data_IF_121925838167
#
_entry.id   IF_121925838167
#
_cell.length_a   1.000
_cell.length_b   1.000
_cell.length_c   1.000
_cell.angle_alpha   90.00
_cell.angle_beta   90.00
_cell.angle_gamma   90.00
#
_symmetry.space_group_name_H-M   'P 1'
#
loop_
_entity.id
_entity.type
_entity.pdbx_description
1 polymer ?
#
# COMPACT_ATOMS: atom_id res chain seq x y z
N UNK A 1 -23.54 2.49 -36.49
CA UNK A 1 -22.21 2.33 -36.17
C UNK A 1 -21.63 3.17 -34.84
N UNK A 2 -22.08 2.55 -33.82
CA UNK A 2 -21.49 2.78 -32.38
C UNK A 2 -20.19 2.41 -32.52
N UNK A 3 -19.29 3.97 -32.41
CA UNK A 3 -18.06 3.93 -32.64
C UNK A 3 -17.86 3.54 -30.75
N UNK A 4 -17.41 2.28 -31.13
CA UNK A 4 -16.68 1.73 -29.50
C UNK A 4 -15.00 2.37 -29.26
N UNK A 5 -15.50 3.64 -28.77
CA UNK A 5 -14.86 4.00 -28.32
C UNK A 5 -13.51 3.37 -27.73
N UNK A 6 -12.06 3.14 -28.38
CA UNK A 6 -11.15 2.27 -27.55
C UNK A 6 -10.32 2.95 -26.34
N UNK A 7 -11.80 2.56 -25.64
CA UNK A 7 -10.88 3.06 -23.93
C UNK A 7 -9.94 2.54 -24.34
N UNK A 8 -8.41 3.14 -23.64
CA UNK A 8 -7.11 2.82 -22.88
C UNK A 8 -7.47 1.73 -22.11
N UNK A 9 -6.83 0.60 -22.44
CA UNK A 9 -6.37 -0.39 -21.26
C UNK A 9 -5.86 0.11 -20.57
N UNK A 10 -5.94 0.25 -19.47
CA UNK A 10 -5.79 0.34 -18.22
C UNK A 10 -4.84 -0.95 -17.20
N UNK A 11 -3.00 -0.59 -17.36
CA UNK A 11 -2.58 -1.42 -17.08
C UNK A 11 -1.12 -1.12 -16.05
N UNK A 12 -0.95 -2.19 -14.96
CA UNK A 12 -0.15 -1.82 -14.03
C UNK A 12 1.00 -3.27 -14.24
N UNK A 13 2.24 -3.23 -14.18
CA UNK A 13 3.01 -4.46 -14.34
C UNK A 13 4.17 -3.99 -13.84
N UNK A 14 5.26 -4.59 -13.75
CA UNK A 14 6.61 -4.56 -13.18
C UNK A 14 7.71 -5.66 -14.88
N UNK A 15 8.66 -4.36 -15.61
CA UNK A 15 9.15 -4.45 -16.02
C UNK A 15 10.72 -5.19 -15.62
N UNK A 16 10.57 -6.63 -15.83
CA UNK A 16 11.90 -7.14 -15.11
C UNK A 16 13.34 -6.39 -15.83
N UNK A 17 13.72 -5.82 -17.03
CA UNK A 17 14.41 -5.81 -18.19
C UNK A 17 14.76 -4.41 -17.30
N UNK A 18 13.97 -3.46 -17.59
CA UNK A 18 14.15 -2.16 -17.32
C UNK A 18 14.37 -1.56 -15.71
N UNK A 19 13.98 -2.54 -14.90
CA UNK A 19 14.26 -2.62 -13.47
C UNK A 19 12.78 -1.61 -13.11
N UNK A 20 11.97 -1.14 -13.14
CA UNK A 20 10.33 -0.16 -13.29
C UNK A 20 8.97 -0.65 -13.38
N UNK A 21 8.30 -0.19 -12.60
CA UNK A 21 6.89 -0.56 -12.39
C UNK A 21 6.79 0.14 -13.90
N UNK A 22 5.59 -0.15 -15.07
CA UNK A 22 5.00 0.57 -16.02
C UNK A 22 3.57 0.41 -15.56
N UNK A 23 3.24 1.40 -16.01
CA UNK A 23 1.51 2.15 -15.68
C UNK A 23 1.65 2.57 -17.52
N UNK A 24 0.68 2.11 -17.43
CA UNK A 24 -0.73 2.22 -19.22
C UNK A 24 0.40 2.12 -20.11
N UNK A 25 1.75 1.38 -19.86
CA UNK A 25 2.87 1.66 -21.05
C UNK A 25 4.01 2.43 -20.87
N UNK A 26 4.01 3.03 -19.86
CA UNK A 26 5.11 4.01 -19.62
C UNK A 26 6.08 4.00 -18.14
N UNK A 27 7.21 4.16 -18.01
CA UNK A 27 7.96 3.77 -17.05
C UNK A 27 7.26 4.52 -15.90
N UNK A 28 6.72 4.03 -14.48
CA UNK A 28 6.62 4.51 -13.27
C UNK A 28 7.01 4.07 -12.10
N UNK A 29 6.96 5.09 -11.02
CA UNK A 29 7.50 4.78 -9.79
C UNK A 29 6.84 5.54 -9.04
N UNK A 30 5.79 5.21 -7.72
CA UNK A 30 5.34 6.02 -6.50
C UNK A 30 6.00 6.38 -5.90
N UNK A 31 5.65 7.12 -5.26
CA UNK A 31 5.78 7.82 -4.14
C UNK A 31 4.69 7.66 -3.14
N UNK A 32 4.81 6.80 -1.65
CA UNK A 32 3.31 6.92 -0.95
C UNK A 32 3.47 6.77 0.17
N UNK A 33 2.77 7.29 0.93
CA UNK A 33 2.47 7.52 2.49
C UNK A 33 1.07 6.62 3.08
N UNK A 34 1.33 6.11 3.86
CA UNK A 34 0.56 5.12 4.35
C UNK A 34 -0.64 5.53 5.42
N UNK A 35 -1.63 5.46 5.03
CA UNK A 35 -3.02 6.18 5.95
C UNK A 35 -3.63 4.79 6.87
N UNK A 36 -3.89 4.72 7.92
CA UNK A 36 -5.14 3.59 7.87
C UNK A 36 -6.85 3.86 8.02
N UNK A 37 -7.40 3.53 7.12
CA UNK A 37 -9.11 4.17 7.29
C UNK A 37 -9.96 3.95 8.70
N UNK A 38 -9.15 2.73 9.66
CA UNK A 38 -9.67 2.40 10.61
C UNK A 38 -9.55 3.33 11.64
N UNK A 39 -8.90 3.81 11.60
CA UNK A 39 -7.66 4.85 12.59
C UNK A 39 -8.30 6.52 12.27
N UNK A 40 -9.20 7.09 10.72
CA UNK A 40 -9.59 7.91 11.20
C UNK A 40 -11.04 7.93 10.49
N UNK A 41 -11.82 8.57 11.47
CA UNK A 41 -12.70 8.62 11.07
C UNK A 41 -13.52 9.07 9.56
N UNK A 42 -14.54 8.82 9.37
CA UNK A 42 -14.78 8.65 8.02
C UNK A 42 -15.06 10.06 7.07
N UNK A 43 -15.71 11.28 8.25
CA UNK A 43 -15.81 12.29 7.98
C UNK A 43 -14.38 13.03 8.02
N UNK A 44 -13.71 12.43 7.64
CA UNK A 44 -12.05 13.10 7.85
C UNK A 44 -11.52 12.56 6.91
N UNK A 45 -11.67 11.18 6.08
CA UNK A 45 -10.84 10.34 5.15
C UNK A 45 -10.75 11.56 3.67
N UNK A 46 -11.65 12.46 3.74
CA UNK A 46 -11.06 13.11 2.06
C UNK A 46 -10.38 14.16 2.62
N UNK A 47 -10.55 14.96 3.88
CA UNK A 47 -9.49 15.94 3.94
C UNK A 47 -7.72 15.60 4.07
N UNK A 48 -7.61 14.07 5.15
CA UNK A 48 -6.20 13.36 4.64
C UNK A 48 -5.59 13.41 3.64
N UNK A 49 -7.00 12.43 2.73
CA UNK A 49 -5.91 11.86 1.34
C UNK A 49 -5.74 13.39 0.59
N UNK A 50 -6.80 14.78 1.02
CA UNK A 50 -6.24 15.83 0.06
C UNK A 50 -4.68 16.59 0.42
N UNK A 51 -4.77 16.14 2.11
CA UNK A 51 -3.75 16.67 2.58
C UNK A 51 -2.31 15.93 2.00
N UNK A 52 -2.71 14.37 1.99
CA UNK A 52 -1.87 13.39 1.28
C UNK A 52 -0.95 14.05 -0.39
N UNK A 53 -2.19 14.22 -1.09
CA UNK A 53 -1.80 14.62 -2.66
C UNK A 53 -1.04 16.04 -2.74
N UNK A 54 -1.53 16.88 -1.74
CA UNK A 54 -0.87 17.86 -1.48
C UNK A 54 0.49 18.13 -1.19
N UNK A 55 0.75 16.97 -0.59
CA UNK A 55 2.45 16.49 0.20
C UNK A 55 3.17 16.31 -1.39
N UNK A 56 2.45 16.07 -2.53
CA UNK A 56 2.94 15.53 -3.52
C UNK A 56 3.41 13.93 -3.83
N UNK A 57 2.15 13.44 -2.99
CA UNK A 57 2.16 11.71 -3.02
C UNK A 57 1.44 11.23 -4.48
N UNK A 58 1.61 10.08 -4.99
CA UNK A 58 0.86 10.28 -5.86
C UNK A 58 0.03 8.59 -5.85
N UNK A 59 0.51 8.00 -4.43
CA UNK A 59 0.10 6.77 -4.11
C UNK A 59 0.22 7.05 -2.74
N UNK A 60 -1.37 5.92 -2.21
CA UNK A 60 -1.32 5.78 -0.43
C UNK A 60 -1.77 4.33 -0.38
N UNK A 61 -0.76 3.78 0.83
CA UNK A 61 -0.64 2.24 1.33
C UNK A 61 -1.09 2.15 2.15
N UNK A 62 -2.40 1.48 2.72
CA UNK A 62 -3.51 1.21 3.73
C UNK A 62 -3.34 -0.37 3.59
N UNK A 63 -3.62 -0.28 5.08
CA UNK A 63 -3.96 -2.25 5.79
C UNK A 63 -5.49 -2.55 6.17
N UNK A 64 -5.63 -3.63 5.92
CA UNK A 64 -7.46 -4.54 5.60
C UNK A 64 -7.30 -5.24 7.12
N UNK A 65 -7.48 -4.57 8.14
CA UNK A 65 -7.43 -5.32 9.34
C UNK A 65 -8.93 -6.09 9.40
N UNK A 66 -8.42 -7.54 9.74
CA UNK A 66 -9.79 -8.72 9.72
C UNK A 66 -11.02 -8.36 10.64
N UNK A 67 -10.57 -8.56 11.88
CA UNK A 67 -11.07 -8.46 13.54
C UNK A 67 -11.69 -6.73 12.99
N UNK A 68 -11.65 -5.92 12.28
CA UNK A 68 -12.49 -4.88 12.22
C UNK A 68 -13.58 -4.85 11.20
N UNK A 69 -13.82 -5.59 10.28
CA UNK A 69 -14.55 -6.04 9.30
C UNK A 69 -15.27 -7.38 10.00
N UNK A 70 -14.78 -8.62 10.49
CA UNK A 70 -15.76 -9.35 11.19
C UNK A 70 -15.26 -9.67 12.58
N UNK A 71 -15.79 -9.14 13.23
CA UNK A 71 -15.60 -8.95 14.65
C UNK A 71 -16.36 -10.07 15.28
N UNK A 72 -17.44 -11.09 14.59
CA UNK A 72 -17.67 -12.40 14.81
C UNK A 72 -17.54 -13.05 14.01
N UNK A 73 -17.61 -14.43 13.91
CA UNK A 73 -17.39 -15.33 12.74
C UNK A 73 -18.56 -15.52 11.75
N UNK A 74 -18.39 -14.91 10.92
CA UNK A 74 -19.14 -14.91 10.01
C UNK A 74 -20.43 -13.39 10.02
N UNK A 75 -19.92 -12.70 10.68
CA UNK A 75 -20.46 -11.16 10.95
C UNK A 75 -19.82 -10.16 9.99
N UNK A 76 -19.97 -9.60 8.81
CA UNK A 76 -19.68 -8.84 7.57
C UNK A 76 -20.51 -7.33 8.45
N UNK A 77 -19.48 -6.35 8.27
CA UNK A 77 -18.96 -5.07 8.28
C UNK A 77 -18.20 -4.23 7.54
N UNK A 78 -18.66 -3.46 6.29
CA UNK A 78 -18.05 -2.56 5.72
C UNK A 78 -19.03 -1.80 5.34
N UNK A 79 -19.57 -1.01 6.42
CA UNK A 79 -20.45 0.18 6.75
C UNK A 79 -19.68 1.11 7.56
N UNK A 80 -20.02 2.59 7.40
CA UNK A 80 -19.99 3.49 8.05
C UNK A 80 -18.45 3.52 7.81
N UNK A 81 -17.71 3.69 8.99
CA UNK A 81 -16.23 3.90 9.31
C UNK A 81 -15.28 2.54 8.31
N UNK A 82 -16.15 1.64 8.27
CA UNK A 82 -16.28 0.79 8.02
C UNK A 82 -15.93 0.41 6.28
N UNK A 83 -16.32 1.14 5.82
CA UNK A 83 -16.33 1.14 4.24
C UNK A 83 -15.32 1.76 3.84
N UNK A 84 -14.24 -0.13 3.45
CA UNK A 84 -13.56 0.52 2.90
C UNK A 84 -13.52 0.27 0.79
N UNK A 85 -14.56 0.24 0.54
CA UNK A 85 -14.88 0.64 -0.85
C UNK A 85 -15.35 2.06 -0.87
N UNK A 86 -16.04 2.75 0.13
CA UNK A 86 -15.60 4.32 0.16
C UNK A 86 -15.05 4.74 0.05
N UNK A 87 -13.69 4.55 0.84
CA UNK A 87 -12.00 5.09 1.02
C UNK A 87 -11.20 5.04 -0.01
N UNK A 88 -11.57 3.65 -0.66
CA UNK A 88 -10.86 3.46 -2.04
C UNK A 88 -11.75 4.40 -3.07
N UNK A 89 -12.46 4.50 -3.60
CA UNK A 89 -13.49 5.40 -4.58
C UNK A 89 -12.81 6.81 -4.14
N UNK A 90 -12.75 7.49 -2.72
CA UNK A 90 -12.44 8.77 -2.18
C UNK A 90 -10.82 9.38 -2.75
N UNK A 91 -10.16 7.83 -2.67
CA UNK A 91 -8.67 8.05 -3.12
C UNK A 91 -8.50 8.35 -4.71
N UNK A 92 -9.48 7.76 -5.44
CA UNK A 92 -9.58 7.52 -6.78
C UNK A 92 -9.87 8.82 -6.95
N UNK A 93 -11.19 9.19 -6.49
CA UNK A 93 -11.60 11.14 -6.92
C UNK A 93 -10.64 11.89 -6.43
N UNK A 94 -9.35 11.63 -5.74
CA UNK A 94 -8.33 12.63 -5.20
C UNK A 94 -7.22 12.49 -6.13
N UNK A 95 -7.23 11.61 -7.09
CA UNK A 95 -5.82 10.89 -7.90
C UNK A 95 -4.90 10.40 -7.43
N UNK A 96 -5.39 9.70 -6.21
CA UNK A 96 -4.17 8.77 -5.66
C UNK A 96 -4.36 7.78 -5.95
N UNK A 97 -3.37 7.27 -6.46
CA UNK A 97 -3.49 5.15 -6.43
C UNK A 97 -3.24 4.60 -5.06
N UNK A 98 -3.23 3.70 -4.86
CA UNK A 98 -3.67 2.50 -3.63
C UNK A 98 -2.84 1.26 -3.92
N UNK A 99 -1.71 1.13 -2.81
CA UNK A 99 -0.76 -0.31 -2.34
C UNK A 99 -1.74 -1.32 -1.40
N UNK A 100 -2.46 -1.65 -2.11
CA UNK A 100 -3.16 -2.16 -0.79
C UNK A 100 -2.56 -3.72 -0.16
N UNK A 101 -2.40 -3.55 1.53
CA UNK A 101 -1.76 -4.51 2.48
C UNK A 101 -3.24 -5.19 2.93
N UNK A 102 -3.68 -6.45 2.38
CA UNK A 102 -4.88 -7.14 2.72
C UNK A 102 -4.87 -7.90 3.48
N UNK A 103 -3.74 -8.25 4.28
CA UNK A 103 -3.44 -9.20 4.99
C UNK A 103 -3.62 -10.96 5.05
N UNK A 104 -3.88 -12.05 5.65
CA UNK A 104 -4.87 -11.87 6.54
C UNK A 104 -4.63 -10.79 7.95
N UNK A 105 -2.97 -11.60 8.31
CA UNK A 105 -2.58 -10.46 9.47
C UNK A 105 -1.52 -8.85 9.18
N UNK A 106 -1.55 -8.22 9.68
CA UNK A 106 -1.65 -7.14 9.69
C UNK A 106 -0.49 -5.95 10.70
N UNK A 107 0.05 -6.93 11.52
CA UNK A 107 0.89 -6.38 12.41
C UNK A 107 0.36 -4.91 12.91
N UNK A 108 0.81 -3.73 12.60
CA UNK A 108 0.23 -2.49 12.31
C UNK A 108 -0.06 -2.04 14.21
N UNK A 109 0.70 -2.38 14.83
CA UNK A 109 0.74 -2.07 16.59
C UNK A 109 -1.21 -2.42 16.31
N UNK A 110 -2.01 -3.01 15.65
CA UNK A 110 -3.64 -3.28 16.08
C UNK A 110 -3.87 -3.94 16.67
N UNK A 111 -4.58 -4.53 17.53
CA UNK A 111 -5.30 -5.53 18.47
C UNK A 111 -4.87 -7.28 17.34
N UNK A 112 -4.10 -7.65 18.04
CA UNK A 112 -3.62 -9.18 17.42
C UNK A 112 -3.45 -9.21 16.04
N UNK A 113 -2.82 -8.14 15.96
CA UNK A 113 -2.22 -8.25 14.52
C UNK A 113 -3.45 -7.66 13.36
N UNK A 114 -4.51 -7.71 13.93
CA UNK A 114 -5.67 -7.34 12.70
C UNK A 114 -6.22 -8.96 12.85
N UNK A 115 -6.02 -10.11 13.52
CA UNK A 115 -6.48 -11.43 13.45
C UNK A 115 -8.02 -11.09 14.05
N UNK A 116 -8.90 -11.55 14.09
CA UNK A 116 -9.80 -11.66 14.81
C UNK A 116 -9.31 -12.85 15.99
N UNK A 117 -10.28 -12.42 17.55
CA UNK A 117 -9.73 -13.17 18.91
C UNK A 117 -10.66 -14.27 18.58
N UNK A 118 -11.92 -14.67 18.10
CA UNK A 118 -12.52 -15.96 18.06
C UNK A 118 -11.88 -16.58 17.25
N UNK A 119 -10.87 -16.93 16.38
CA UNK A 119 -9.89 -17.57 15.55
C UNK A 119 -9.52 -18.43 17.27
N UNK A 120 -8.74 -17.94 18.81
CA UNK A 120 -8.62 -18.74 19.48
C UNK A 120 -9.48 -19.42 20.27
N UNK A 121 -10.81 -19.82 20.00
CA UNK A 121 -11.59 -20.93 20.57
C UNK A 121 -10.93 -22.24 20.55
N UNK A 122 -10.44 -22.29 18.75
CA UNK A 122 -9.14 -23.64 19.21
C UNK A 122 -8.09 -23.24 19.88
N UNK A 123 -7.56 -23.29 21.29
CA UNK A 123 -6.79 -23.55 21.91
C UNK A 123 -5.51 -23.80 21.41
N UNK A 124 -5.75 -24.90 20.23
CA UNK A 124 -4.59 -24.84 19.43
C UNK A 124 -4.19 -24.93 18.27
N UNK A 125 -4.67 -23.68 18.01
CA UNK A 125 -4.44 -23.03 16.53
C UNK A 125 -3.04 -22.70 17.08
N UNK A 126 -2.69 -22.95 15.41
CA UNK A 126 -1.47 -22.07 14.94
C UNK A 126 -1.63 -20.89 13.92
N UNK A 127 -1.70 -20.16 14.47
CA UNK A 127 -1.67 -18.66 13.58
C UNK A 127 -1.20 -18.60 12.44
N UNK A 128 -1.22 -18.24 11.11
CA UNK A 128 -0.08 -17.80 10.44
C UNK A 128 0.86 -18.83 9.81
N UNK A 129 0.21 -20.00 9.59
CA UNK A 129 0.56 -21.40 9.05
C UNK A 129 -0.78 -21.98 8.52
N UNK A 130 -0.14 -23.02 7.96
CA UNK A 130 -1.12 -24.23 7.27
C UNK A 130 -2.06 -24.60 8.20
N UNK A 131 -2.09 -24.72 9.51
CA UNK A 131 -3.39 -25.13 10.66
C UNK A 131 -4.77 -25.11 9.34
N UNK A 132 -5.54 -26.03 9.14
CA UNK A 132 -6.55 -26.39 8.36
C UNK A 132 -7.83 -25.39 8.90
N UNK A 133 -7.87 -25.16 10.19
CA UNK A 133 -9.14 -24.44 10.64
C UNK A 133 -8.75 -23.20 10.47
N UNK A 134 -7.12 -22.64 10.75
CA UNK A 134 -7.07 -21.14 10.33
C UNK A 134 -6.73 -20.99 9.17
N UNK A 135 -6.40 -21.81 8.09
CA UNK A 135 -6.77 -21.34 6.64
C UNK A 135 -7.85 -21.45 5.98
N UNK A 136 -9.05 -22.13 6.67
CA UNK A 136 -10.43 -22.40 6.54
C UNK A 136 -10.82 -21.32 6.39
N UNK A 137 -10.97 -20.43 8.12
CA UNK A 137 -11.22 -18.89 8.57
C UNK A 137 -10.53 -17.96 7.99
N UNK A 138 -9.36 -18.17 6.95
CA UNK A 138 -8.23 -16.96 6.00
C UNK A 138 -8.95 -17.11 4.42
N UNK A 139 -9.50 -18.17 3.68
CA UNK A 139 -10.14 -18.80 2.76
C UNK A 139 -11.58 -18.08 2.65
N UNK A 140 -12.25 -18.36 3.93
CA UNK A 140 -13.80 -17.76 4.23
C UNK A 140 -13.71 -15.91 4.14
N UNK A 141 -12.48 -15.42 4.85
CA UNK A 141 -12.15 -14.10 5.03
C UNK A 141 -12.12 -13.32 3.52
N UNK A 142 -11.09 -14.09 3.30
CA UNK A 142 -10.52 -13.79 1.48
C UNK A 142 -11.42 -13.38 0.73
N UNK A 143 -12.67 -14.90 0.59
CA UNK A 143 -13.38 -15.01 -0.14
C UNK A 143 -14.48 -14.07 0.10
N UNK A 144 -14.58 -13.20 0.89
CA UNK A 144 -15.42 -11.87 1.25
C UNK A 144 -14.92 -10.57 0.71
N UNK A 145 -13.72 -10.69 0.97
CA UNK A 145 -12.71 -9.46 0.76
C UNK A 145 -12.48 -9.00 -0.68
N UNK A 146 -11.61 -9.88 -1.31
CA UNK A 146 -11.04 -9.99 -1.96
C UNK A 146 -12.56 -9.89 -3.14
N UNK A 147 -13.39 -10.52 -3.60
CA UNK A 147 -14.32 -10.26 -5.05
C UNK A 147 -14.56 -8.47 -4.47
N UNK A 148 -14.59 -7.96 -3.19
CA UNK A 148 -14.88 -6.62 -2.88
C UNK A 148 -13.68 -5.75 -3.62
N UNK A 149 -12.88 -5.98 -3.78
CA UNK A 149 -11.42 -5.28 -4.11
C UNK A 149 -11.12 -5.17 -5.42
N UNK A 150 -11.56 -6.46 -6.33
CA UNK A 150 -11.41 -6.75 -7.45
C UNK A 150 -12.04 -5.57 -8.51
N UNK A 151 -13.42 -4.95 -8.34
CA UNK A 151 -13.09 -3.96 -8.88
C UNK A 151 -12.52 -2.66 -8.58
N UNK A 152 -11.70 -2.59 -7.51
CA UNK A 152 -10.78 -1.32 -7.83
C UNK A 152 -9.80 -1.84 -8.21
N UNK A 153 -9.43 -2.61 -8.76
CA UNK A 153 -8.21 -2.84 -9.39
C UNK A 153 -8.03 -2.01 -10.66
N UNK A 154 -6.12 -1.56 -10.71
CA UNK A 154 -6.24 -0.81 -11.42
C UNK A 154 -6.37 -1.39 -13.07
N UNK A 155 -6.03 -2.36 -13.59
CA UNK A 155 -6.57 -2.86 -14.66
C UNK A 155 -8.41 -2.79 -14.85
N UNK A 156 -9.12 -2.72 -13.97
CA UNK A 156 -10.34 -2.77 -13.94
C UNK A 156 -11.20 -1.29 -13.43
N UNK A 157 -10.44 -0.69 -13.59
CA UNK A 157 -10.90 0.87 -13.63
C UNK A 157 -11.33 1.28 -11.86
N UNK A 158 -10.09 1.01 -10.84
CA UNK A 158 -10.22 1.44 -9.37
C UNK A 158 -8.44 2.03 -9.27
N UNK A 159 -8.54 2.43 -8.24
CA UNK A 159 -6.66 2.68 -8.18
C UNK A 159 -5.95 1.81 -7.31
N UNK A 160 -6.64 1.21 -7.23
CA UNK A 160 -5.22 -0.63 -6.85
C UNK A 160 -4.25 -1.15 -7.97
N UNK A 161 -3.06 -0.37 -7.83
CA UNK A 161 -1.93 -1.22 -8.51
C UNK A 161 -1.23 -2.21 -8.15
N UNK A 162 -1.40 -2.50 -6.92
CA UNK A 162 -0.41 -3.81 -5.74
C UNK A 162 -1.56 -3.90 -4.94
N UNK A 163 -1.32 -5.30 -4.26
CA UNK A 163 -1.86 -6.48 -2.92
C UNK A 163 -0.43 -6.69 -2.26
N UNK A 164 -0.86 -6.65 -1.19
CA UNK A 164 0.78 -7.19 -0.50
C UNK A 164 -0.22 -8.36 0.06
N UNK A 165 0.41 -9.57 -0.14
CA UNK A 165 -0.02 -10.90 0.65
C UNK A 165 1.21 -11.29 2.08
N UNK A 166 0.29 -11.43 3.09
CA UNK A 166 0.90 -11.51 4.31
C UNK A 166 1.39 -10.08 4.62
N UNK A 167 2.27 -10.29 6.02
CA UNK A 167 3.16 -8.73 6.17
C UNK A 167 4.52 -9.41 7.39
N UNK A 168 5.25 -9.46 6.84
CA UNK A 168 6.93 -9.70 7.62
C UNK A 168 6.54 -10.69 8.06
N UNK A 169 6.29 -12.03 7.08
CA UNK A 169 5.92 -13.16 7.45
C UNK A 169 7.22 -13.71 7.38
N UNK A 170 8.84 -13.61 7.23
CA UNK A 170 10.10 -13.61 7.57
C UNK A 170 10.46 -13.25 9.22
N UNK A 171 9.90 -12.47 9.49
CA UNK A 171 9.83 -12.56 11.08
C UNK A 171 9.19 -13.34 11.86
N UNK A 172 8.28 -14.20 11.11
CA UNK A 172 7.81 -15.38 11.84
C UNK A 172 8.17 -16.57 12.09
N UNK A 173 8.19 -17.47 12.95
CA UNK A 173 8.73 -18.22 13.78
C UNK A 173 8.32 -19.39 12.75
N UNK A 174 6.97 -19.27 11.85
CA UNK A 174 6.85 -20.97 11.48
C UNK A 174 7.13 -20.78 10.15
N UNK A 175 8.03 -19.91 9.50
CA UNK A 175 8.32 -20.28 8.22
C UNK A 175 7.80 -21.02 7.34
N UNK A 176 6.23 -21.09 7.44
CA UNK A 176 5.59 -22.60 6.11
C UNK A 176 5.07 -21.69 5.22
N UNK A 177 5.75 -22.81 3.95
CA UNK A 177 5.50 -22.14 2.36
C UNK A 177 4.73 -22.58 2.09
N UNK A 178 4.10 -23.52 2.61
CA UNK A 178 2.40 -24.11 2.42
C UNK A 178 1.38 -23.00 2.88
N UNK A 179 1.66 -22.32 3.70
CA UNK A 179 0.47 -21.28 4.05
C UNK A 179 1.08 -19.98 2.82
N UNK A 180 1.84 -20.01 2.78
CA UNK A 180 2.12 -18.54 1.70
C UNK A 180 1.66 -19.24 0.17
N UNK A 181 1.71 -20.30 -0.10
CA UNK A 181 1.21 -21.02 -1.40
C UNK A 181 -0.11 -21.15 -1.25
N UNK A 182 -0.55 -21.18 -0.44
CA UNK A 182 -2.15 -21.16 -0.20
C UNK A 182 -3.06 -19.84 -0.29
N UNK A 183 -2.14 -18.65 0.24
CA UNK A 183 -2.25 -17.16 0.38
C UNK A 183 -2.40 -17.18 -1.35
N UNK A 184 -1.57 -17.27 -2.18
CA UNK A 184 -1.06 -16.67 -3.19
C UNK A 184 -1.81 -16.75 -4.33
N UNK A 185 -2.52 -18.96 -4.19
CA UNK A 185 -3.25 -19.17 -4.52
C UNK A 185 -4.87 -18.70 -4.66
N UNK A 186 -5.34 -18.25 -3.10
CA UNK A 186 -6.56 -17.56 -2.59
C UNK A 186 -6.51 -16.30 -3.46
N UNK A 187 -5.44 -15.10 -3.62
CA UNK A 187 -5.50 -13.92 -4.21
C UNK A 187 -5.67 -14.00 -5.85
N UNK A 188 -4.58 -14.96 -6.00
CA UNK A 188 -4.82 -15.40 -7.71
C UNK A 188 -6.22 -15.92 -8.35
N UNK A 189 -6.99 -16.97 -7.11
CA UNK A 189 -8.31 -17.17 -7.82
C UNK A 189 -9.78 -15.69 -7.71
N UNK A 190 -9.14 -14.78 -6.62
CA UNK A 190 -9.93 -13.93 -6.60
C UNK A 190 -9.65 -12.38 -7.58
N UNK A 191 -8.39 -12.25 -7.77
CA UNK A 191 -7.94 -11.04 -7.90
C UNK A 191 -7.62 -11.41 -9.66
N UNK A 192 -6.97 -12.50 -9.79
CA UNK A 192 -6.73 -12.38 -11.24
C UNK A 192 -5.54 -12.97 -11.55
N UNK A 193 -4.30 -12.81 -12.50
CA UNK A 193 -3.25 -12.90 -12.12
C UNK A 193 -2.67 -11.65 -13.03
N UNK A 194 -3.14 -10.60 -13.35
CA UNK A 194 -2.49 -9.53 -13.39
C UNK A 194 -2.74 -8.91 -12.99
N UNK A 195 -2.68 -8.54 -11.79
CA UNK A 195 -2.23 -7.86 -10.12
C UNK A 195 -1.12 -8.11 -9.87
N UNK A 196 -0.39 -7.34 -9.45
CA UNK A 196 0.67 -6.78 -9.19
C UNK A 196 0.81 -7.74 -7.99
N UNK A 197 1.43 -8.74 -7.29
CA UNK A 197 0.91 -9.30 -5.70
C UNK A 197 2.52 -9.15 -5.49
N UNK A 198 2.68 -8.77 -3.92
CA UNK A 198 4.19 -8.40 -3.63
C UNK A 198 3.74 -9.14 -1.88
N UNK A 199 5.28 -9.19 -1.39
CA UNK A 199 5.75 -9.16 -0.24
C UNK A 199 6.43 -8.48 0.29
N UNK A 200 6.37 -8.01 1.72
CA UNK A 200 7.41 -6.83 2.31
C UNK A 200 7.69 -7.47 3.82
N UNK A 201 9.05 -7.62 3.89
CA UNK A 201 10.03 -8.28 5.07
C UNK A 201 11.00 -7.24 5.09
N UNK A 202 11.69 -7.13 6.43
CA UNK A 202 13.11 -6.48 6.90
C UNK A 202 13.96 -6.71 5.48
N UNK A 203 14.44 -5.60 5.69
CA UNK A 203 16.25 -5.90 4.60
C UNK A 203 16.88 -6.25 5.06
N UNK A 204 17.44 -7.49 5.13
CA UNK A 204 18.50 -8.77 5.34
C UNK A 204 17.98 -10.22 5.07
N UNK A 205 18.79 -10.73 4.70
CA UNK A 205 18.95 -12.37 4.11
C UNK A 205 18.00 -13.28 5.04
N UNK A 206 18.03 -12.80 6.56
CA UNK A 206 17.63 -13.46 7.56
C UNK A 206 15.23 -13.08 7.43
N UNK A 207 15.38 -12.05 7.00
CA UNK A 207 14.12 -11.76 7.11
C UNK A 207 13.68 -12.31 5.91
N UNK A 208 13.83 -12.38 4.49
CA UNK A 208 13.66 -12.50 3.36
C UNK A 208 13.69 -13.89 3.24
N UNK A 209 14.35 -14.97 4.06
CA UNK A 209 14.88 -16.24 4.02
C UNK A 209 12.92 -17.22 3.95
N UNK A 210 12.19 -16.76 4.92
CA UNK A 210 11.08 -17.11 5.61
C UNK A 210 10.04 -16.37 4.68
N UNK A 211 10.27 -15.06 4.18
CA UNK A 211 9.16 -14.47 3.93
C UNK A 211 8.81 -13.66 2.30
N UNK A 212 10.32 -14.43 1.39
CA UNK A 212 9.79 -14.29 0.05
C UNK A 212 9.45 -15.96 -0.64
N UNK A 213 8.52 -15.81 -1.71
CA UNK A 213 7.87 -16.63 -2.29
C UNK A 213 7.92 -16.47 -3.68
N UNK A 214 8.32 -17.59 -4.85
CA UNK A 214 8.37 -17.73 -6.14
C UNK A 214 6.69 -16.99 -6.53
N UNK A 215 6.65 -16.13 -7.29
CA UNK A 215 5.33 -15.58 -7.80
C UNK A 215 4.40 -14.22 -7.47
N UNK A 216 5.52 -13.92 -5.97
CA UNK A 216 5.20 -12.55 -5.52
C UNK A 216 6.50 -11.71 -5.25
N UNK A 217 6.64 -10.59 -6.16
CA UNK A 217 7.09 -9.66 -5.83
C UNK A 217 8.09 -9.35 -4.74
N UNK A 218 9.22 -10.00 -4.18
CA UNK A 218 9.70 -9.37 -2.52
C UNK A 218 9.97 -8.04 -2.85
N UNK A 219 9.44 -7.21 -1.91
CA UNK A 219 10.19 -5.52 -1.15
C UNK A 219 10.69 -6.16 0.22
N UNK A 220 10.99 -5.12 0.57
CA UNK A 220 12.16 -4.86 1.55
C UNK A 220 11.33 -3.48 2.59
N UNK A 221 11.13 -3.52 3.68
CA UNK A 221 11.02 -2.34 4.71
C UNK A 221 12.71 -1.98 5.69
N UNK A 222 12.29 -0.64 6.10
CA UNK A 222 13.27 0.07 6.74
C UNK A 222 13.67 0.93 7.76
N UNK A 223 13.70 1.54 8.52
CA UNK A 223 13.68 2.98 8.78
C UNK A 223 14.83 3.48 8.72
N UNK A 224 14.87 4.90 8.87
CA UNK A 224 16.06 5.76 8.93
C UNK A 224 16.73 5.45 10.21
N UNK A 225 18.10 5.44 10.15
CA UNK A 225 19.09 4.97 11.48
C UNK A 225 18.70 6.14 12.37
N UNK A 226 17.48 5.91 13.38
CA UNK A 226 16.86 6.86 14.53
C UNK A 226 15.57 6.80 13.96
N UNK A 227 14.67 5.93 13.95
CA UNK A 227 13.01 5.38 13.85
C UNK A 227 12.36 6.92 13.04
N UNK A 228 12.52 6.95 12.06
CA UNK A 228 11.27 7.74 11.12
C UNK A 228 11.00 6.83 9.92
N UNK A 229 9.65 5.90 10.88
CA UNK A 229 8.71 5.34 9.73
C UNK A 229 7.37 6.24 9.47
N UNK A 230 7.38 6.64 8.38
CA UNK A 230 6.15 7.19 7.67
C UNK A 230 4.87 6.49 8.29
N UNK A 231 4.18 6.45 9.04
CA UNK A 231 2.76 5.83 9.20
C UNK A 231 2.01 6.56 10.47
N UNK A 232 0.60 7.25 9.26
CA UNK A 232 0.46 8.64 9.41
C UNK A 232 -1.36 8.03 10.68
N UNK A 233 -1.76 8.46 11.73
CA UNK A 233 -2.72 8.94 12.51
C UNK A 233 -3.41 8.46 12.67
N UNK A 234 -4.49 8.47 14.20
CA UNK A 234 -5.32 8.06 15.35
C UNK A 234 -5.93 7.08 15.32
N UNK A 235 -6.34 6.42 16.73
CA UNK A 235 -6.90 5.10 16.70
C UNK A 235 -8.19 5.32 17.37
N UNK A 236 -9.15 4.70 17.28
CA UNK A 236 -10.54 4.41 17.96
C UNK A 236 -10.46 2.65 18.40
N UNK A 237 -10.72 2.34 20.16
CA UNK A 237 -10.74 1.36 20.29
C UNK A 237 -10.14 0.00 20.63
N UNK A 238 -9.12 0.07 19.42
CA UNK A 238 -8.36 -1.43 19.20
C UNK A 238 -6.85 -1.30 19.46
N UNK A 239 -6.28 -2.32 20.21
CA UNK A 239 -5.12 -1.82 20.84
C UNK A 239 -3.99 -2.55 20.39
N UNK A 240 -3.00 -3.01 20.56
CA UNK A 240 -1.95 -3.97 20.23
C UNK A 240 -1.24 -3.74 21.64
N UNK A 241 -0.20 -4.72 21.42
CA UNK A 241 0.75 -5.29 22.28
C UNK A 241 2.26 -5.76 21.66
N UNK A 242 3.48 -4.94 22.15
CA UNK A 242 4.70 -6.33 21.89
C UNK A 242 4.92 -7.25 23.15
N UNK A 243 6.01 -7.70 22.90
CA UNK A 243 6.39 -8.87 23.73
C UNK A 243 7.85 -8.57 24.03
N UNK A 244 8.33 -8.69 25.41
CA UNK A 244 7.30 -8.77 26.54
C UNK A 244 5.97 -7.97 26.85
N UNK A 245 4.92 -8.13 27.58
CA UNK A 245 3.47 -7.43 27.17
C UNK A 245 3.99 -5.91 27.68
N UNK A 246 3.64 -5.05 26.71
CA UNK A 246 3.62 -3.63 26.60
C UNK A 246 2.25 -3.29 25.43
N UNK A 247 1.45 -2.79 26.11
CA UNK A 247 0.76 -2.25 24.89
C UNK A 247 0.75 -1.32 24.68
N UNK A 248 0.21 -0.62 23.31
CA UNK A 248 0.61 0.70 22.78
C UNK A 248 -0.62 2.07 23.23
N UNK A 249 0.11 2.83 23.32
CA UNK A 249 -0.74 4.13 23.41
C UNK A 249 -2.01 4.17 22.84
N UNK A 250 -3.12 4.65 23.09
CA UNK A 250 -4.38 5.19 22.32
C UNK A 250 -3.72 5.93 21.26
N UNK A 251 -2.98 6.81 21.22
CA UNK A 251 -2.39 7.82 20.38
C UNK A 251 -1.88 7.09 19.59
N UNK A 252 -1.99 7.10 17.77
CA UNK A 252 -1.15 6.86 17.24
C UNK A 252 -0.58 8.03 15.98
N UNK A 253 -0.36 9.22 16.76
CA UNK A 253 0.12 10.47 16.20
C UNK A 253 1.72 10.26 15.13
N UNK A 254 2.31 8.89 15.76
CA UNK A 254 3.53 8.63 15.22
C UNK A 254 4.58 9.18 15.26
N UNK A 255 4.68 10.44 15.51
CA UNK A 255 5.25 11.97 14.97
C UNK A 255 4.89 12.06 13.43
N UNK A 256 4.07 11.20 12.92
CA UNK A 256 3.95 11.65 11.15
C UNK A 256 3.99 13.22 11.22
N UNK A 257 4.14 12.77 9.47
CA UNK A 257 4.08 14.46 9.19
C UNK A 257 2.53 14.73 8.93
N UNK A 258 1.64 14.60 9.18
CA UNK A 258 0.28 14.56 9.63
C UNK A 258 0.45 14.31 11.10
N UNK A 259 -0.43 15.36 11.94
CA UNK A 259 -0.73 14.94 13.53
C UNK A 259 -1.88 14.50 13.45
N UNK A 260 -2.09 13.93 14.72
CA UNK A 260 -2.59 12.84 14.86
C UNK A 260 -4.67 13.11 15.14
N UNK A 261 -4.47 14.55 14.74
CA UNK A 261 -5.78 15.51 14.58
C UNK A 261 -5.51 15.97 12.92
N UNK A 262 -4.90 15.52 12.06
CA UNK A 262 -4.57 15.92 10.64
C UNK A 262 -3.81 17.32 10.42
N UNK A 263 -3.21 17.60 11.52
CA UNK A 263 -2.34 19.11 11.71
C UNK A 263 -1.25 18.99 10.50
N UNK A 264 -0.84 19.97 9.53
CA UNK A 264 0.11 20.26 8.71
C UNK A 264 1.48 20.25 9.67
N UNK A 265 2.17 19.59 9.99
CA UNK A 265 3.86 19.78 10.68
C UNK A 265 4.67 20.32 9.81
N UNK A 266 5.82 20.83 10.70
CA UNK A 266 7.06 21.16 9.94
C UNK A 266 7.57 20.25 9.01
N UNK A 267 7.66 18.69 9.45
CA UNK A 267 7.74 17.66 8.81
C UNK A 267 7.02 17.27 7.52
N UNK A 268 5.73 17.92 7.43
CA UNK A 268 5.00 17.58 6.22
C UNK A 268 5.79 18.86 5.82
N UNK A 269 5.62 19.84 5.30
CA UNK A 269 6.29 20.84 4.76
C UNK A 269 7.82 20.20 4.70
N UNK A 270 8.58 19.73 5.10
CA UNK A 270 10.29 19.61 4.99
C UNK A 270 10.31 18.31 4.14
N UNK A 271 9.03 17.50 3.87
CA UNK A 271 8.77 16.09 3.09
C UNK A 271 8.20 16.76 1.64
N UNK A 272 7.42 17.47 1.70
CA UNK A 272 6.59 18.32 0.67
C UNK A 272 7.66 19.03 -0.47
N UNK A 273 8.85 19.78 0.30
CA UNK A 273 9.87 20.20 -0.40
C UNK A 273 10.77 19.26 -1.08
N UNK A 274 10.75 18.57 -0.26
CA UNK A 274 11.69 16.85 -0.79
C UNK A 274 11.29 16.25 -2.21
N UNK A 275 10.34 15.37 -2.27
CA UNK A 275 9.15 15.30 -2.70
C UNK A 275 9.10 15.99 -4.17
N UNK A 276 8.82 17.53 -3.85
CA UNK A 276 8.59 18.41 -4.91
C UNK A 276 10.20 18.61 -5.90
N UNK A 277 11.07 18.32 -5.39
CA UNK A 277 12.63 18.57 -5.76
C UNK A 277 12.21 16.80 -7.52
N UNK A 278 11.97 15.96 -6.06
CA UNK A 278 12.22 14.97 -7.44
C UNK A 278 11.14 15.17 -8.54
N UNK A 279 9.79 15.49 -8.06
CA UNK A 279 9.04 14.95 -9.28
C UNK A 279 9.28 16.37 -10.34
N UNK A 280 9.86 17.64 -10.29
CA UNK A 280 10.48 18.66 -11.01
C UNK A 280 11.83 17.60 -11.90
N UNK A 281 12.28 16.91 -11.06
CA UNK A 281 13.52 16.05 -12.37
C UNK A 281 13.04 15.06 -12.86
N UNK A 282 11.90 14.90 -12.20
CA UNK A 282 11.19 13.56 -13.31
C UNK A 282 10.88 14.17 -14.80
N UNK A 283 9.83 14.90 -13.98
CA UNK A 283 9.38 15.65 -15.58
C UNK A 283 10.58 16.45 -16.26
N UNK A 284 11.08 17.13 -15.81
CA UNK A 284 12.24 17.84 -16.69
C UNK A 284 13.47 16.53 -17.49
N UNK A 285 13.79 15.39 -17.17
CA UNK A 285 14.05 14.00 -17.80
C UNK A 285 12.86 13.82 -19.17
N UNK A 286 11.88 13.55 -19.09
CA UNK A 286 10.93 13.12 -19.57
C UNK A 286 10.81 14.03 -20.80
N UNK A 287 11.12 15.61 -20.96
CA UNK A 287 10.71 16.70 -21.64
C UNK A 287 12.39 16.58 -22.11
N UNK A 288 13.62 16.47 -21.45
CA UNK A 288 14.72 16.17 -22.03
C UNK A 288 14.90 15.10 -23.34
N UNK A 289 14.28 14.27 -22.40
CA UNK A 289 14.11 12.88 -23.60
C UNK A 289 12.82 13.15 -24.84
N UNK A 290 11.32 13.34 -24.54
CA UNK A 290 10.89 14.22 -25.95
C UNK A 290 11.27 15.04 -26.79
N UNK A 291 12.38 16.19 -26.06
CA UNK A 291 13.48 16.78 -26.58
C UNK A 291 14.26 16.22 -27.68
N UNK A 292 14.62 14.83 -27.03
CA UNK A 292 15.90 14.46 -27.40
C UNK A 292 15.33 13.52 -28.61
N UNK A 293 14.22 13.60 -28.47
CA UNK A 293 13.49 12.34 -29.60
C UNK A 293 12.83 13.24 -31.25
N UNK A 294 12.53 14.58 -30.33
CA UNK A 294 12.48 15.30 -31.79
C UNK A 294 13.89 15.95 -32.17
N UNK A 295 14.55 16.18 -31.25
CA UNK A 295 16.24 16.87 -31.98
C UNK A 295 16.73 15.61 -32.52
N UNK A 296 16.65 14.74 -32.90
CA UNK A 296 17.34 13.67 -33.89
C UNK A 296 17.92 14.32 -35.03
N UNK A 297 17.47 15.69 -35.16
CA UNK A 297 18.44 16.60 -36.05
C UNK A 297 18.97 18.24 -35.64
N UNK A 298 20.41 17.58 -35.55
CA UNK A 298 21.08 19.43 -35.29
C UNK A 298 21.24 19.64 -33.64
N UNK A 299 22.64 19.03 -33.43
CA UNK A 299 23.69 19.47 -32.17
C UNK A 299 23.68 20.86 -32.13
N UNK A 300 23.08 21.72 -31.32
CA UNK A 300 23.02 23.14 -30.67
C UNK A 300 21.74 23.39 -29.66
N UNK A 301 21.35 22.08 -28.70
CA UNK A 301 20.52 22.25 -27.73
C UNK A 301 20.76 22.17 -26.22
N UNK A 302 22.46 22.41 -26.54
CA UNK A 302 22.84 21.90 -24.97
C UNK A 302 23.26 23.29 -23.85
N UNK A 303 22.80 24.68 -24.76
CA UNK A 303 23.00 25.44 -23.93
C UNK A 303 21.83 26.03 -23.17
N UNK A 304 20.35 25.53 -23.44
CA UNK A 304 19.27 26.33 -23.30
C UNK A 304 18.77 25.98 -21.69
N UNK A 305 19.17 24.48 -20.94
CA UNK A 305 19.05 24.02 -19.40
C UNK A 305 19.91 24.85 -18.74
N UNK A 306 21.21 25.22 -18.79
CA UNK A 306 22.34 25.80 -17.72
C UNK A 306 21.62 27.56 -17.66
N UNK A 307 21.19 28.30 -18.55
CA UNK A 307 20.51 29.22 -18.25
C UNK A 307 19.08 30.09 -17.59
N UNK A 308 18.40 28.92 -16.78
CA UNK A 308 17.52 29.03 -16.47
C UNK A 308 18.15 28.70 -14.45
N UNK A 309 19.49 28.39 -14.38
CA UNK A 309 19.22 28.50 -12.85
C UNK A 309 20.65 30.20 -12.68
N UNK A 310 20.61 30.88 -13.57
CA UNK A 310 21.45 32.11 -13.05
C UNK A 310 20.00 33.23 -13.11
N UNK A 311 18.79 32.95 -13.16
CA UNK A 311 17.70 33.91 -13.22
C UNK A 311 16.79 34.05 -12.00
N UNK A 312 17.51 33.31 -10.90
CA UNK A 312 16.84 33.22 -9.48
C UNK A 312 18.12 33.34 -8.28
N UNK A 313 18.69 33.91 -8.47
CA UNK A 313 19.02 35.10 -7.03
C UNK A 313 20.34 35.76 -7.69
#
# INVERSE_FOLDING_TARGET
>A
VLLLLNIPQRTFGIDYDCNCFVKDGHPFRYISGSIHYSRVPRYYWKDRLLKMKMAGLDAIQTYVPWNYHEPQMGVYDFSGDRDLEYFLQLASETGLLVILRAGPYICAEWDMGGLPAWLLEKESIVLRSSDSDYLTAVEKWMGVLLPKMKPHLYQNGGPIIMVQVENEYGSYFACDYDYLRSLLKIFRQHLGDEVVLFTTDGASQFHLKCGALQGLYATVDFAPVDALNIHILHRFGKIGANMPYMSQPTSYDYDAPLSEAGDLTEKYFALREVIGMVSILSTCLEWFFEISQVCKLSCSCVDYCFLQEKAVN
#
